data_IF_504379322774
#
_entry.id   IF_504379322774
#
_cell.length_a   1.000
_cell.length_b   1.000
_cell.length_c   1.000
_cell.angle_alpha   90.00
_cell.angle_beta   90.00
_cell.angle_gamma   90.00
#
_symmetry.space_group_name_H-M   'P 1'
#
loop_
_entity.id
_entity.type
_entity.pdbx_description
1 polymer ?
#
# COMPACT_ATOMS: atom_id res chain seq x y z
N UNK A 1 6.24 6.69 56.83
CA UNK A 1 5.90 5.62 56.40
C UNK A 1 4.52 5.31 55.91
N UNK A 2 3.43 5.62 56.19
CA UNK A 2 2.10 5.31 55.74
C UNK A 2 1.91 6.02 54.33
N UNK A 3 2.28 7.09 54.38
CA UNK A 3 1.95 7.83 52.94
C UNK A 3 2.56 6.69 51.64
N UNK A 4 3.37 6.38 52.16
CA UNK A 4 4.86 5.58 51.20
C UNK A 4 3.80 4.32 50.44
N UNK A 5 3.46 3.25 51.87
CA UNK A 5 2.35 2.07 51.34
C UNK A 5 1.28 2.66 50.64
N UNK A 6 0.28 3.94 50.90
CA UNK A 6 -0.75 4.18 50.66
C UNK A 6 -0.80 4.60 48.91
N UNK A 7 0.84 5.17 48.37
CA UNK A 7 1.33 5.34 47.18
C UNK A 7 1.83 4.30 46.38
N UNK A 8 2.21 3.20 47.00
CA UNK A 8 2.58 1.89 46.42
C UNK A 8 1.09 1.25 46.05
N UNK A 9 0.15 0.97 47.19
CA UNK A 9 -1.08 -0.19 46.82
C UNK A 9 -2.12 1.32 45.46
N UNK A 10 -1.93 1.92 45.75
CA UNK A 10 -2.49 3.06 44.91
C UNK A 10 -2.25 2.84 43.35
N UNK A 11 -0.69 3.02 43.06
CA UNK A 11 -0.09 2.75 41.58
C UNK A 11 -0.10 1.22 40.92
N UNK A 12 -0.43 0.14 42.37
CA UNK A 12 -0.48 -1.08 41.83
C UNK A 12 -1.83 -1.14 41.46
N UNK A 13 -2.77 -0.53 42.32
CA UNK A 13 -4.53 -0.91 42.11
C UNK A 13 -4.53 0.03 40.60
N UNK A 14 -3.94 0.91 39.83
CA UNK A 14 -4.26 1.50 38.95
C UNK A 14 -3.56 0.56 37.83
N UNK A 15 -2.44 -0.27 38.11
CA UNK A 15 -1.84 -0.45 37.25
C UNK A 15 -2.87 -2.02 36.78
N UNK A 16 -3.12 -2.41 37.63
CA UNK A 16 -4.34 -4.11 37.84
C UNK A 16 -5.68 -3.87 36.98
N UNK A 17 -6.47 -2.38 37.19
CA UNK A 17 -7.52 -2.18 36.62
C UNK A 17 -6.84 -1.68 35.25
N UNK A 18 -5.55 -0.80 35.09
CA UNK A 18 -5.11 -1.27 33.57
C UNK A 18 -5.40 -2.20 33.08
N UNK A 19 -4.63 -3.34 33.62
CA UNK A 19 -4.40 -4.74 33.12
C UNK A 19 -5.49 -5.72 33.01
N UNK A 20 -6.65 -5.43 33.55
CA UNK A 20 -7.43 -6.07 33.51
C UNK A 20 -8.84 -6.02 32.43
N UNK A 21 -8.48 -4.63 32.11
CA UNK A 21 -9.18 -4.37 30.90
C UNK A 21 -8.74 -4.53 29.57
N UNK A 22 -9.18 -5.78 29.19
CA UNK A 22 -8.71 -6.62 27.77
C UNK A 22 -9.50 -5.68 26.72
N UNK A 23 -8.47 -6.12 25.25
CA UNK A 23 -8.91 -5.37 23.93
C UNK A 23 -10.53 -5.67 23.95
N UNK A 24 -10.98 -4.41 23.78
CA UNK A 24 -12.49 -4.66 23.42
C UNK A 24 -12.79 -5.25 21.85
N UNK A 25 -13.64 -6.42 21.62
CA UNK A 25 -13.91 -7.29 20.91
C UNK A 25 -13.71 -6.31 19.29
N UNK A 26 -14.82 -5.44 19.31
CA UNK A 26 -14.63 -4.56 18.09
C UNK A 26 -13.36 -4.44 17.66
N UNK A 27 -12.73 -3.52 18.75
CA UNK A 27 -11.45 -3.00 18.61
C UNK A 27 -10.48 -4.55 17.81
N UNK A 28 -10.59 -5.40 18.49
CA UNK A 28 -9.64 -6.56 17.93
C UNK A 28 -10.43 -6.83 16.46
N UNK A 29 -11.27 -6.82 16.24
CA UNK A 29 -11.94 -6.91 14.59
C UNK A 29 -11.83 -5.98 13.63
N UNK A 30 -11.80 -4.51 14.30
CA UNK A 30 -10.75 -3.93 13.47
C UNK A 30 -9.87 -4.17 12.93
N UNK A 31 -8.57 -4.11 13.95
CA UNK A 31 -7.32 -4.68 13.28
C UNK A 31 -6.73 -5.70 12.29
N UNK A 32 -7.79 -7.06 13.17
CA UNK A 32 -8.23 -8.17 11.84
C UNK A 32 -7.86 -7.88 11.17
N UNK A 33 -9.64 -7.52 10.28
CA UNK A 33 -10.16 -6.81 8.92
C UNK A 33 -9.31 -6.07 8.71
N UNK A 34 -9.12 -4.88 9.07
CA UNK A 34 -8.17 -3.11 8.59
C UNK A 34 -7.16 -3.44 8.27
N UNK A 35 -6.18 -4.99 9.15
CA UNK A 35 -5.08 -5.41 8.98
C UNK A 35 -4.58 -6.28 7.70
N UNK A 36 -5.44 -7.01 7.74
CA UNK A 36 -5.82 -8.11 6.42
C UNK A 36 -6.23 -7.48 5.02
N UNK A 37 -7.24 -6.30 4.89
CA UNK A 37 -7.23 -5.64 4.03
C UNK A 37 -6.23 -4.58 3.54
N UNK A 38 -5.20 -4.00 4.38
CA UNK A 38 -4.03 -3.43 4.23
C UNK A 38 -3.01 -4.18 3.99
N UNK A 39 -3.01 -5.05 4.41
CA UNK A 39 -1.59 -6.09 3.82
C UNK A 39 -1.99 -6.60 2.91
N UNK A 40 -3.22 -7.04 2.15
CA UNK A 40 -3.54 -7.40 1.05
C UNK A 40 -3.74 -6.75 -0.20
N UNK A 41 -4.10 -5.28 0.22
CA UNK A 41 -3.67 -4.02 -0.92
C UNK A 41 -2.36 -3.97 -1.13
N UNK A 42 -1.18 -3.76 0.19
CA UNK A 42 -0.17 -3.69 -0.12
C UNK A 42 0.83 -4.64 -1.36
N UNK A 43 0.40 -6.00 -0.45
CA UNK A 43 1.26 -7.06 -1.54
C UNK A 43 0.65 -6.95 -2.54
N UNK A 44 -0.74 -7.03 -3.00
CA UNK A 44 -0.95 -6.60 -4.23
C UNK A 44 -0.49 -5.44 -5.24
N UNK A 45 -0.20 -4.33 -4.50
CA UNK A 45 0.21 -3.05 -4.97
C UNK A 45 1.64 -3.42 -5.36
N UNK A 46 2.77 -3.79 -4.39
CA UNK A 46 3.73 -4.16 -4.79
C UNK A 46 4.55 -5.18 -5.75
N UNK A 47 3.17 -6.69 -6.02
CA UNK A 47 3.32 -7.52 -6.93
C UNK A 47 3.16 -6.96 -8.36
N UNK A 48 1.83 -6.17 -8.23
CA UNK A 48 0.96 -5.31 -9.88
C UNK A 48 2.51 -4.04 -9.93
N UNK A 49 3.36 -3.46 -8.97
CA UNK A 49 4.31 -2.52 -9.71
C UNK A 49 5.52 -3.43 -10.02
N UNK A 50 5.65 -4.62 -9.75
CA UNK A 50 6.65 -5.43 -9.55
C UNK A 50 6.44 -6.26 -11.35
N UNK A 51 5.28 -6.87 -11.34
CA UNK A 51 5.02 -7.03 -12.53
C UNK A 51 5.16 -6.27 -13.15
N UNK A 52 4.10 -4.85 -13.58
CA UNK A 52 4.34 -4.24 -14.34
C UNK A 52 6.45 -3.62 -14.99
N UNK A 53 7.31 -3.91 -14.12
CA UNK A 53 8.72 -3.53 -14.56
C UNK A 53 9.08 -4.46 -15.44
N UNK A 54 8.71 -5.91 -14.77
CA UNK A 54 9.32 -7.16 -15.24
C UNK A 54 8.52 -7.35 -16.85
N UNK A 55 7.39 -7.17 -17.05
CA UNK A 55 6.32 -7.11 -18.53
C UNK A 55 6.96 -5.68 -19.75
N UNK A 56 7.56 -6.65 -20.06
CA UNK A 56 7.93 -6.44 -21.24
C UNK A 56 6.99 -5.32 -21.92
N UNK A 57 7.49 -4.10 -22.31
CA UNK A 57 6.20 -2.67 -22.67
C UNK A 57 5.92 -3.66 -23.43
N UNK A 58 4.31 -3.26 -23.49
CA UNK A 58 3.46 -3.85 -23.99
C UNK A 58 3.70 -3.56 -25.58
N UNK A 59 3.81 -4.22 -26.52
CA UNK A 59 4.61 -3.63 -27.49
C UNK A 59 3.10 -3.35 -28.64
N UNK A 60 3.08 -1.94 -28.80
CA UNK A 60 2.11 -1.79 -29.48
C UNK A 60 2.36 -2.72 -31.38
N UNK A 61 1.05 -2.82 -31.43
CA UNK A 61 1.22 -3.50 -32.83
C UNK A 61 2.22 -3.04 -33.47
N UNK A 62 3.26 -3.48 -34.33
CA UNK A 62 4.11 -3.46 -35.18
C UNK A 62 3.38 -2.46 -35.94
N UNK A 63 3.51 -0.66 -36.14
CA UNK A 63 2.26 0.11 -36.89
C UNK A 63 3.03 -0.43 -38.55
N UNK A 64 2.41 -1.08 -39.47
CA UNK A 64 2.84 -1.25 -40.59
C UNK A 64 3.59 -0.11 -41.60
N UNK A 65 4.84 -0.25 -42.03
CA UNK A 65 5.49 0.71 -42.47
C UNK A 65 4.84 1.76 -43.52
N UNK A 66 3.79 1.34 -44.23
CA UNK A 66 2.46 2.12 -44.72
C UNK A 66 2.06 2.84 -43.65
N UNK A 67 1.82 2.39 -42.98
CA UNK A 67 0.78 3.52 -41.53
C UNK A 67 1.82 4.59 -41.25
N UNK A 68 2.41 4.13 -40.73
CA UNK A 68 3.84 4.98 -39.83
C UNK A 68 4.20 5.57 -41.06
N UNK A 69 4.42 6.01 -42.32
CA UNK A 69 4.71 6.65 -43.44
C UNK A 69 3.41 7.74 -43.98
N UNK A 70 2.46 6.80 -43.61
CA UNK A 70 1.06 7.91 -43.62
C UNK A 70 0.91 8.99 -42.12
N UNK A 71 1.20 8.61 -40.93
CA UNK A 71 0.89 9.27 -40.00
C UNK A 71 2.14 10.45 -40.17
N UNK A 72 2.96 10.00 -40.43
CA UNK A 72 4.43 10.69 -40.23
C UNK A 72 4.36 12.18 -41.56
N UNK A 73 3.84 11.31 -42.90
CA UNK A 73 2.78 12.79 -43.73
C UNK A 73 2.21 13.65 -43.58
N UNK A 74 0.96 12.90 -42.68
CA UNK A 74 -0.17 13.93 -41.63
C UNK A 74 0.41 14.92 -40.98
N UNK A 75 1.45 14.36 -40.19
CA UNK A 75 2.11 15.39 -38.80
C UNK A 75 2.72 16.40 -39.49
N UNK A 76 3.21 15.78 -40.79
CA UNK A 76 3.96 17.27 -41.50
C UNK A 76 5.69 17.03 -41.52
N UNK A 77 6.55 15.97 -40.74
CA UNK A 77 7.48 15.16 -40.34
C UNK A 77 8.20 15.25 -41.64
N UNK A 78 9.33 16.39 -41.88
CA UNK A 78 10.19 16.25 -42.98
C UNK A 78 10.49 14.78 -43.00
N UNK A 79 11.47 13.96 -44.08
CA UNK A 79 12.03 12.46 -43.86
C UNK A 79 13.01 13.14 -43.47
N UNK A 80 13.83 11.88 -42.90
CA UNK A 80 15.05 11.87 -41.84
C UNK A 80 15.54 11.98 -43.16
N UNK A 81 16.82 12.92 -43.82
CA UNK A 81 17.56 13.44 -44.18
C UNK A 81 17.12 14.27 -45.71
N UNK A 82 17.04 15.55 -44.83
CA UNK A 82 16.91 16.95 -45.54
C UNK A 82 17.34 18.15 -44.15
#
# INVERSE_FOLDING_TARGET
MSNEYEFADKGDKIIYETEAKGFNPGLIVLLVIGGLLITFLVGNYILYSYAQKTLPPRKKKPVSKKKMKRERLKQGVSAPGE
#
